data_IF_280641523511
#
_entry.id   IF_280641523511
#
_cell.length_a   1.000
_cell.length_b   1.000
_cell.length_c   1.000
_cell.angle_alpha   90.00
_cell.angle_beta   90.00
_cell.angle_gamma   90.00
#
_symmetry.space_group_name_H-M   'P 1'
#
loop_
_entity.id
_entity.type
_entity.pdbx_description
1 polymer ?
#
# COMPACT_ATOMS: atom_id res chain seq x y z
N UNK A 1 40.24 -28.71 26.09
CA UNK A 1 40.39 -27.66 24.47
C UNK A 1 39.53 -27.77 23.67
N UNK A 2 38.40 -26.77 23.89
CA UNK A 2 38.23 -25.60 23.42
C UNK A 2 36.95 -26.18 21.88
N UNK A 3 35.83 -26.37 21.95
CA UNK A 3 34.74 -26.59 20.92
C UNK A 3 34.81 -25.49 19.56
N UNK A 4 35.00 -26.11 18.52
CA UNK A 4 34.24 -24.80 17.70
C UNK A 4 32.75 -25.88 16.70
N UNK A 5 31.79 -25.15 17.02
CA UNK A 5 30.54 -25.67 15.99
C UNK A 5 30.60 -25.23 14.60
N UNK A 6 29.61 -25.93 13.59
CA UNK A 6 29.68 -24.97 12.10
C UNK A 6 29.35 -23.89 12.34
N UNK A 7 29.50 -22.55 11.70
CA UNK A 7 28.94 -21.41 11.53
C UNK A 7 27.60 -21.75 10.75
N UNK A 8 26.56 -22.04 10.93
CA UNK A 8 25.45 -21.61 10.38
C UNK A 8 25.39 -20.16 9.32
N UNK A 9 25.88 -20.54 8.18
CA UNK A 9 25.84 -19.61 7.28
C UNK A 9 24.31 -18.70 6.67
N UNK A 10 23.60 -18.09 8.00
CA UNK A 10 22.35 -17.25 7.46
C UNK A 10 22.08 -16.66 6.29
N UNK A 11 21.64 -17.13 5.11
CA UNK A 11 21.30 -16.15 4.01
C UNK A 11 19.99 -15.76 4.63
N UNK A 12 20.27 -14.36 5.20
CA UNK A 12 19.20 -13.43 5.61
C UNK A 12 18.92 -12.54 4.26
N UNK A 13 17.74 -13.78 3.04
CA UNK A 13 17.58 -13.21 2.35
C UNK A 13 16.70 -12.10 2.39
N UNK A 14 15.97 -10.89 1.45
CA UNK A 14 14.48 -10.24 2.30
C UNK A 14 13.43 -11.03 2.02
N UNK A 15 13.50 -12.43 1.38
CA UNK A 15 12.33 -13.40 1.36
C UNK A 15 11.94 -14.03 2.20
N UNK A 16 13.49 -14.19 3.51
CA UNK A 16 13.28 -14.81 4.56
C UNK A 16 12.57 -14.27 5.57
N UNK A 17 13.00 -12.57 5.87
CA UNK A 17 12.59 -11.80 6.80
C UNK A 17 11.01 -11.49 6.64
N UNK A 18 10.12 -11.57 5.20
CA UNK A 18 8.81 -11.36 4.76
C UNK A 18 8.40 -12.38 5.42
N UNK A 19 8.53 -13.75 5.46
CA UNK A 19 7.80 -15.02 5.47
C UNK A 19 8.04 -14.95 7.10
N UNK A 20 9.38 -14.68 7.21
CA UNK A 20 8.83 -14.57 9.33
C UNK A 20 7.98 -14.25 9.76
N UNK A 21 8.00 -13.41 9.32
CA UNK A 21 6.87 -11.63 9.91
C UNK A 21 5.68 -12.29 9.48
N UNK A 22 5.28 -12.37 8.14
CA UNK A 22 3.96 -13.17 7.86
C UNK A 22 3.19 -14.05 8.54
N UNK A 23 4.46 -15.15 8.96
CA UNK A 23 3.88 -16.17 10.09
C UNK A 23 3.82 -15.64 11.68
N UNK A 24 4.56 -15.18 12.15
CA UNK A 24 4.59 -14.19 13.37
C UNK A 24 3.02 -13.81 13.67
N UNK A 25 2.86 -13.17 12.77
CA UNK A 25 1.38 -12.13 12.65
C UNK A 25 0.02 -13.53 12.44
N UNK A 26 0.49 -14.07 11.28
CA UNK A 26 -0.70 -15.09 11.64
C UNK A 26 -0.84 -16.14 12.75
N UNK A 27 -0.03 -16.35 13.69
CA UNK A 27 0.04 -17.16 14.58
C UNK A 27 -0.52 -16.13 15.76
N UNK A 28 -0.60 -14.70 15.50
CA UNK A 28 -1.76 -14.07 16.98
C UNK A 28 -3.21 -13.91 15.94
N UNK A 29 -2.81 -13.70 14.79
CA UNK A 29 -4.41 -14.12 14.31
C UNK A 29 -5.19 -15.37 15.24
N UNK A 30 -4.34 -16.24 14.60
CA UNK A 30 -5.09 -17.51 15.19
C UNK A 30 -5.08 -18.14 16.55
N UNK A 31 -4.18 -17.02 17.17
CA UNK A 31 -4.66 -16.69 18.65
C UNK A 31 -5.40 -14.84 19.53
N UNK A 32 -6.03 -14.86 18.47
CA UNK A 32 -7.11 -13.51 18.54
C UNK A 32 -5.99 -12.73 19.37
N UNK A 33 -4.95 -12.68 19.45
CA UNK A 33 -3.90 -11.62 20.30
C UNK A 33 -3.89 -10.44 19.70
N UNK A 34 -4.77 -9.54 19.45
CA UNK A 34 -5.31 -7.95 18.77
C UNK A 34 -4.16 -7.45 19.47
N UNK A 35 -4.06 -7.53 20.81
CA UNK A 35 -3.02 -6.08 21.41
C UNK A 35 -1.56 -6.44 20.97
N UNK A 36 -0.84 -7.56 20.63
CA UNK A 36 0.35 -7.91 19.72
C UNK A 36 0.22 -7.46 18.60
N UNK A 37 -0.75 -7.62 17.86
CA UNK A 37 -0.67 -7.24 16.39
C UNK A 37 -0.79 -5.71 16.10
N UNK A 38 -1.42 -4.85 17.23
CA UNK A 38 -1.21 -3.48 16.91
C UNK A 38 0.06 -3.15 17.45
N UNK A 39 0.93 -4.23 18.68
CA UNK A 39 2.21 -3.65 19.25
C UNK A 39 3.42 -3.50 17.55
N UNK A 40 3.05 -4.75 16.78
CA UNK A 40 3.74 -5.31 16.03
C UNK A 40 3.92 -4.22 14.75
N UNK A 41 1.89 -3.92 14.50
CA UNK A 41 2.06 -2.85 12.98
C UNK A 41 2.76 -0.99 13.83
N UNK A 42 2.89 -1.20 15.06
CA UNK A 42 3.22 0.26 15.83
C UNK A 42 4.44 0.23 15.94
N UNK A 43 5.44 -0.60 15.80
CA UNK A 43 7.23 -0.73 16.36
C UNK A 43 7.51 -0.73 14.30
N UNK A 44 6.59 -1.51 13.80
CA UNK A 44 7.04 -1.21 12.29
C UNK A 44 6.93 0.24 11.79
N UNK A 45 5.85 0.30 12.24
CA UNK A 45 5.34 1.90 11.78
C UNK A 45 6.64 2.97 12.12
N UNK A 46 6.72 2.82 13.41
CA UNK A 46 7.18 3.82 14.09
C UNK A 46 8.80 4.05 14.56
N UNK A 47 9.18 2.64 14.53
CA UNK A 47 10.66 2.27 14.32
C UNK A 47 11.08 2.20 13.32
N UNK A 48 10.66 1.17 12.36
CA UNK A 48 11.39 1.05 11.02
C UNK A 48 10.67 1.99 9.79
N UNK A 49 9.69 2.47 9.90
CA UNK A 49 8.71 2.80 8.49
C UNK A 49 9.18 4.13 8.33
N UNK A 50 9.10 5.08 9.66
CA UNK A 50 9.53 7.02 10.00
C UNK A 50 11.21 6.62 10.06
N UNK A 51 11.50 5.30 10.49
CA UNK A 51 13.09 5.70 10.85
C UNK A 51 14.23 6.61 9.76
N UNK A 52 15.08 7.17 10.62
CA UNK A 52 15.99 8.02 10.19
C UNK A 52 16.46 7.00 9.05
N UNK A 53 16.88 5.77 9.11
CA UNK A 53 17.67 5.01 8.96
C UNK A 53 16.60 4.27 7.29
N UNK A 54 17.68 4.85 5.73
CA UNK A 54 16.87 4.42 4.77
C UNK A 54 16.53 2.56 4.73
N UNK A 55 17.49 2.01 5.12
CA UNK A 55 17.33 0.41 5.32
C UNK A 55 16.08 -0.02 5.87
N UNK A 56 16.03 0.67 6.81
CA UNK A 56 15.20 0.24 8.36
C UNK A 56 13.65 0.84 7.52
N UNK A 57 13.70 1.98 6.66
CA UNK A 57 12.09 2.45 6.07
C UNK A 57 12.08 1.19 5.30
N UNK A 58 12.81 0.61 4.04
CA UNK A 58 12.05 0.10 3.72
C UNK A 58 11.84 -1.23 4.26
N UNK A 59 12.46 -1.74 5.34
CA UNK A 59 12.38 -2.79 5.84
C UNK A 59 10.63 -2.92 6.96
N UNK A 60 10.39 -2.05 7.26
CA UNK A 60 9.43 -1.13 7.64
C UNK A 60 8.08 -1.21 7.04
N UNK A 61 8.02 -0.77 5.73
CA UNK A 61 7.09 -0.91 4.42
C UNK A 61 6.98 -2.10 3.75
N UNK A 62 7.56 -2.84 3.75
CA UNK A 62 7.77 -4.15 3.24
C UNK A 62 7.19 -5.23 4.74
N UNK A 63 7.61 -4.98 6.08
CA UNK A 63 6.73 -5.41 6.82
C UNK A 63 5.60 -5.24 7.58
N UNK A 64 4.96 -3.84 7.50
CA UNK A 64 3.60 -3.13 7.03
C UNK A 64 2.50 -4.05 5.94
N UNK A 65 3.62 -4.17 4.39
CA UNK A 65 2.47 -4.81 3.69
C UNK A 65 2.37 -6.29 4.14
N UNK A 66 3.37 -7.01 4.69
CA UNK A 66 3.20 -8.30 4.91
C UNK A 66 2.64 -8.80 6.15
N UNK A 67 2.55 -7.80 6.96
CA UNK A 67 1.31 -7.74 8.08
C UNK A 67 0.06 -7.53 7.38
N UNK A 68 -0.26 -6.84 6.87
CA UNK A 68 -1.54 -6.53 6.09
C UNK A 68 -1.61 -7.79 5.39
N UNK A 69 -0.93 -8.50 4.76
CA UNK A 69 -1.28 -9.62 3.86
C UNK A 69 -1.33 -11.24 5.21
N UNK A 70 -1.10 -11.69 5.85
CA UNK A 70 -0.78 -12.08 7.09
C UNK A 70 -2.10 -11.68 7.49
N UNK A 71 -2.59 -10.64 7.82
CA UNK A 71 -4.28 -10.44 8.59
C UNK A 71 -5.49 -10.63 7.55
N UNK A 72 -5.04 -10.58 5.80
CA UNK A 72 -6.14 -11.13 4.90
C UNK A 72 -7.30 -10.18 5.37
N UNK A 73 -8.50 -10.48 5.45
CA UNK A 73 -9.92 -9.40 5.71
C UNK A 73 -9.73 -9.03 7.14
N UNK A 74 -9.07 -9.27 7.92
CA UNK A 74 -8.98 -8.50 9.02
C UNK A 74 -8.12 -7.21 8.70
N UNK A 75 -7.03 -7.08 8.24
CA UNK A 75 -6.39 -6.00 7.69
C UNK A 75 -7.01 -4.70 7.84
N UNK A 76 -8.38 -4.70 7.46
CA UNK A 76 -9.23 -3.73 7.41
C UNK A 76 -9.57 -3.06 9.23
N UNK A 77 -9.08 -3.49 10.13
CA UNK A 77 -9.24 -3.15 11.17
C UNK A 77 -8.21 -2.30 11.62
N UNK A 78 -7.28 -2.35 10.97
CA UNK A 78 -6.05 -1.87 11.08
C UNK A 78 -5.66 -0.76 10.28
N UNK A 79 -6.32 -0.50 9.14
CA UNK A 79 -6.19 -0.08 7.74
C UNK A 79 -5.43 1.36 8.47
N UNK A 80 -6.12 1.89 9.10
CA UNK A 80 -5.31 3.52 9.55
C UNK A 80 -4.05 3.50 10.03
N UNK A 81 -3.96 2.50 10.55
CA UNK A 81 -2.40 2.73 11.13
C UNK A 81 -1.90 1.35 10.29
N UNK A 82 -1.76 0.78 9.47
CA UNK A 82 -0.94 0.77 7.92
C UNK A 82 -1.07 1.59 7.21
N UNK A 83 -1.92 2.48 6.75
CA UNK A 83 -1.54 3.36 5.50
C UNK A 83 -0.81 4.63 5.98
N UNK A 84 -1.44 5.06 6.98
CA UNK A 84 -0.59 6.68 7.49
C UNK A 84 0.55 6.28 7.27
N UNK A 85 1.68 5.98 8.17
CA UNK A 85 3.47 5.50 7.90
C UNK A 85 3.38 5.03 6.36
N UNK A 86 3.05 4.54 5.65
CA UNK A 86 3.04 4.74 3.99
C UNK A 86 3.16 5.51 3.09
N UNK A 87 1.92 6.60 3.74
CA UNK A 87 1.55 8.08 2.87
C UNK A 87 2.48 9.16 3.38
N UNK A 88 2.96 8.72 4.72
CA UNK A 88 4.25 10.34 5.00
C UNK A 88 5.63 9.47 4.03
N UNK A 89 6.09 8.19 4.07
CA UNK A 89 6.43 8.06 3.12
C UNK A 89 6.75 8.47 1.49
N UNK A 90 5.75 9.17 1.28
CA UNK A 90 5.40 9.38 0.35
C UNK A 90 6.53 10.57 -0.32
N UNK A 91 6.28 11.66 0.79
CA UNK A 91 7.23 12.87 0.51
C UNK A 91 9.00 12.93 0.79
N UNK A 92 8.86 11.64 0.67
CA UNK A 92 10.58 11.18 1.11
C UNK A 92 11.31 11.77 0.03
N UNK A 93 12.74 12.32 0.59
CA UNK A 93 13.28 12.84 -0.46
C UNK A 93 14.11 11.62 -1.47
N UNK A 94 14.19 10.30 -1.31
CA UNK A 94 14.63 9.81 -1.96
C UNK A 94 13.23 8.88 -3.13
N UNK A 95 13.72 8.84 -3.97
CA UNK A 95 12.79 8.58 -4.67
C UNK A 95 12.22 6.73 -5.06
N UNK A 96 13.53 6.19 -4.70
CA UNK A 96 13.55 4.56 -3.97
C UNK A 96 12.55 4.50 -3.20
N UNK A 97 12.71 4.89 -2.45
CA UNK A 97 11.25 4.74 -0.81
C UNK A 97 9.96 5.45 -1.05
N UNK A 98 10.04 6.47 -2.24
CA UNK A 98 8.62 6.79 -2.53
C UNK A 98 8.09 5.75 -3.04
N UNK A 99 9.16 4.93 -4.20
CA UNK A 99 8.46 3.50 -4.74
C UNK A 99 8.13 2.30 -4.36
N UNK A 100 9.16 2.43 -3.34
CA UNK A 100 8.66 1.23 -2.08
C UNK A 100 7.28 1.43 -1.57
N UNK A 101 7.26 2.78 -1.14
CA UNK A 101 5.81 2.81 -0.03
C UNK A 101 4.70 2.86 -1.08
N UNK A 102 4.64 3.33 -2.93
CA UNK A 102 3.63 3.17 -3.58
C UNK A 102 3.70 1.52 -3.61
N UNK A 103 4.32 0.86 -3.85
CA UNK A 103 4.11 -0.52 -4.00
C UNK A 103 3.95 -1.78 -2.56
N UNK A 104 4.09 -0.85 -1.16
CA UNK A 104 3.84 -1.13 -0.14
C UNK A 104 1.99 -0.79 0.17
N UNK A 105 1.64 0.05 -0.41
CA UNK A 105 0.67 0.86 -0.29
C UNK A 105 -0.48 -0.32 -1.12
N UNK A 106 -0.10 0.06 -2.54
CA UNK A 106 -0.52 -1.43 -3.34
C UNK A 106 -0.62 -2.58 -2.76
N UNK A 107 -0.02 -3.19 -1.93
CA UNK A 107 -0.01 -4.57 -1.69
C UNK A 107 -1.32 -4.40 -0.84
N UNK A 108 -1.02 -3.36 0.40
CA UNK A 108 -2.27 -3.56 1.62
C UNK A 108 -3.74 -2.83 1.17
N UNK A 109 -3.61 -2.48 0.03
CA UNK A 109 -4.85 -1.91 -0.38
C UNK A 109 -5.50 -3.03 -1.63
N UNK A 110 -4.50 -3.65 -2.11
CA UNK A 110 -4.77 -5.24 -2.82
C UNK A 110 -5.65 -6.29 -2.03
N UNK A 111 -4.87 -6.37 -0.47
CA UNK A 111 -5.43 -7.09 0.45
C UNK A 111 -6.68 -6.70 1.76
N UNK A 112 -6.94 -5.57 1.74
CA UNK A 112 -7.92 -5.18 2.21
C UNK A 112 -9.75 -4.92 1.43
N UNK A 113 -9.18 -4.70 -0.15
CA UNK A 113 -9.93 -4.72 -0.74
C UNK A 113 -11.22 -3.71 -0.72
N UNK A 114 -12.55 -4.11 -0.14
CA UNK A 114 -13.69 -3.31 0.09
C UNK A 114 -13.23 -2.47 1.24
N UNK A 115 -13.02 -3.08 2.03
CA UNK A 115 -12.30 -2.25 3.89
C UNK A 115 -11.73 -1.08 3.48
N UNK A 116 -11.07 -0.50 2.42
CA UNK A 116 -10.42 0.77 1.75
C UNK A 116 -10.90 2.05 1.43
N UNK A 117 -12.32 1.63 1.60
CA UNK A 117 -13.45 2.81 0.82
C UNK A 117 -13.64 3.83 1.82
N UNK A 118 -13.76 3.79 2.96
CA UNK A 118 -14.06 4.51 3.86
C UNK A 118 -12.53 5.43 3.69
N UNK A 119 -11.01 4.52 3.88
CA UNK A 119 -9.98 5.44 3.86
C UNK A 119 -9.94 6.13 2.15
N UNK A 120 -10.50 6.11 1.34
CA UNK A 120 -10.83 6.50 -0.15
C UNK A 120 -9.72 8.02 -0.63
N UNK A 121 -10.80 8.53 0.65
CA UNK A 121 -10.10 10.47 0.69
C UNK A 121 -8.53 10.56 0.71
N UNK A 122 -7.94 9.44 1.56
CA UNK A 122 -6.66 9.76 1.93
C UNK A 122 -5.84 8.99 0.84
N UNK A 123 -6.16 7.93 0.78
CA UNK A 123 -5.87 6.70 -0.88
C UNK A 123 -5.72 8.05 -1.97
N UNK A 124 -6.34 8.53 -2.27
CA UNK A 124 -6.56 9.44 -3.61
C UNK A 124 -5.47 10.69 -3.73
N UNK A 125 -5.55 11.40 -2.35
CA UNK A 125 -4.72 12.47 -1.98
C UNK A 125 -3.47 11.63 -1.95
N UNK A 126 -2.83 10.53 -1.59
CA UNK A 126 -1.60 9.83 -1.52
C UNK A 126 -1.46 9.56 -2.98
N UNK A 127 -2.20 8.92 -4.08
CA UNK A 127 -2.12 8.47 -5.20
C UNK A 127 -1.79 9.85 -5.94
N UNK A 128 -2.70 10.81 -5.68
CA UNK A 128 -2.63 12.47 -6.44
C UNK A 128 -0.75 12.66 -6.31
N UNK A 129 -0.19 12.39 -5.48
CA UNK A 129 1.08 13.08 -4.97
C UNK A 129 1.65 12.40 -6.14
N UNK A 130 1.82 11.12 -5.95
CA UNK A 130 2.61 9.61 -6.95
C UNK A 130 2.72 10.57 -8.08
N UNK A 131 0.90 10.27 -8.60
CA UNK A 131 1.15 10.47 -9.99
C UNK A 131 2.01 12.14 -10.65
N UNK A 132 1.98 13.01 -9.70
CA UNK A 132 2.35 14.18 -9.76
C UNK A 132 4.43 13.89 -9.40
N UNK A 133 4.54 13.07 -9.29
CA UNK A 133 5.94 12.67 -8.53
C UNK A 133 6.79 12.92 -9.56
N UNK A 134 8.17 13.98 -9.79
CA UNK A 134 9.39 13.82 -10.39
C UNK A 134 9.83 12.76 -10.80
N UNK A 135 9.94 11.33 -10.24
CA UNK A 135 10.50 10.33 -10.78
C UNK A 135 9.60 9.23 -11.94
N UNK A 136 10.15 8.67 -13.01
CA UNK A 136 9.01 8.21 -13.76
C UNK A 136 8.72 6.27 -13.24
N UNK A 137 9.40 6.72 -12.51
CA UNK A 137 9.23 4.90 -11.50
C UNK A 137 8.04 4.95 -10.91
N UNK A 138 8.02 5.98 -9.46
CA UNK A 138 7.13 6.38 -9.07
C UNK A 138 5.77 6.41 -9.63
N UNK A 139 5.91 7.72 -10.70
CA UNK A 139 4.76 7.11 -11.90
C UNK A 139 4.37 6.34 -12.06
N UNK A 140 4.95 5.70 -12.92
CA UNK A 140 4.22 4.65 -13.46
C UNK A 140 4.08 3.35 -12.00
N UNK A 141 4.65 3.32 -11.15
CA UNK A 141 3.47 2.57 -9.68
C UNK A 141 2.33 3.26 -9.57
N UNK A 142 2.34 4.54 -9.61
CA UNK A 142 0.92 5.05 -9.17
C UNK A 142 -0.21 4.57 -10.16
N UNK A 143 0.23 4.78 -11.25
CA UNK A 143 -0.85 4.05 -12.36
C UNK A 143 -1.26 2.91 -11.78
N UNK A 144 -0.67 2.20 -11.26
CA UNK A 144 -1.23 0.28 -10.76
C UNK A 144 -2.13 0.44 -9.32
N UNK A 145 -1.83 1.34 -8.75
CA UNK A 145 -2.54 2.04 -7.34
C UNK A 145 -3.98 2.49 -8.12
N UNK A 146 -4.09 3.20 -9.30
CA UNK A 146 -5.10 4.18 -9.40
C UNK A 146 -5.66 3.28 -10.01
N UNK A 147 -5.46 2.52 -11.03
CA UNK A 147 -6.50 1.24 -11.65
C UNK A 147 -7.04 0.46 -10.76
N UNK A 148 -6.20 -0.36 -9.66
CA UNK A 148 -6.80 -0.64 -8.54
C UNK A 148 -7.70 0.05 -7.75
N UNK A 149 -7.53 1.41 -7.33
CA UNK A 149 -8.61 2.20 -6.27
C UNK A 149 -9.89 2.20 -7.20
N UNK A 150 -9.43 1.82 -8.29
CA UNK A 150 -10.83 2.75 -9.19
C UNK A 150 -11.44 1.18 -9.66
N UNK A 151 -11.34 0.08 -9.70
CA UNK A 151 -11.55 -1.38 -9.19
C UNK A 151 -12.82 -1.40 -8.11
N UNK A 152 -12.21 -1.01 -7.10
CA UNK A 152 -13.16 -0.96 -6.01
C UNK A 152 -14.45 0.24 -6.00
N UNK A 153 -13.87 1.67 -6.46
CA UNK A 153 -15.03 2.50 -6.96
C UNK A 153 -16.15 2.05 -7.81
N UNK A 154 -15.36 1.07 -8.99
CA UNK A 154 -16.06 1.16 -10.14
C UNK A 154 -17.17 -0.25 -10.40
N UNK A 155 -16.45 -1.24 -9.13
CA UNK A 155 -16.95 -2.57 -9.39
C UNK A 155 -18.16 -2.73 -8.86
N UNK A 156 -18.86 -4.00 -9.11
CA UNK A 156 -20.29 -4.47 -8.77
C UNK A 156 -20.70 -3.68 -7.58
N UNK A 157 -20.01 -4.07 -6.35
CA UNK A 157 -20.01 -3.50 -5.13
C UNK A 157 -20.67 -1.74 -5.12
N UNK A 158 -20.28 -1.32 -5.86
CA UNK A 158 -20.52 0.41 -5.94
C UNK A 158 -21.98 0.78 -6.04
N UNK A 159 -23.37 0.34 -6.18
CA UNK A 159 -24.58 0.49 -6.13
C UNK A 159 -25.17 0.91 -4.78
N UNK A 160 -24.32 0.66 -4.16
CA UNK A 160 -24.46 0.91 -2.26
C UNK A 160 -23.85 2.55 -2.07
N UNK A 161 -22.70 2.57 -2.72
CA UNK A 161 -21.98 3.88 -1.98
C UNK A 161 -22.42 5.36 -2.83
N UNK A 162 -23.19 5.51 -4.19
CA UNK A 162 -23.52 6.63 -4.63
C UNK A 162 -24.45 7.34 -3.72
N UNK A 163 -24.98 7.28 -2.91
CA UNK A 163 -26.08 8.19 -1.91
C UNK A 163 -25.63 9.29 -1.51
N UNK A 164 -23.89 8.87 -1.11
CA UNK A 164 -23.02 9.86 0.01
C UNK A 164 -21.91 10.59 -1.23
N UNK A 165 -21.87 10.53 -2.00
CA UNK A 165 -20.83 11.18 -2.93
C UNK A 165 -21.03 12.00 -4.09
N UNK A 166 -22.36 12.47 -3.95
CA UNK A 166 -23.03 13.20 -5.24
C UNK A 166 -22.92 15.05 -5.67
N UNK A 167 -22.14 15.48 -4.15
CA UNK A 167 -22.02 16.57 -4.43
C UNK A 167 -20.69 17.54 -4.83
N UNK A 168 -19.85 16.28 -5.15
CA UNK A 168 -18.14 17.15 -6.09
C UNK A 168 -17.85 16.86 -7.37
N UNK A 169 -19.11 15.78 -7.98
CA UNK A 169 -18.33 15.67 -9.59
C UNK A 169 -19.38 16.96 -10.53
N UNK A 170 -19.61 18.11 -9.47
CA UNK A 170 -19.95 19.28 -10.68
C UNK A 170 -19.29 19.84 -11.16
N UNK A 171 -17.36 20.05 -10.76
CA UNK A 171 -16.64 21.04 -11.03
C UNK A 171 -15.65 20.80 -11.59
N UNK A 172 -15.18 19.85 -12.46
CA UNK A 172 -14.26 19.68 -13.23
C UNK A 172 -14.47 20.32 -14.92
N UNK A 173 -13.69 21.08 -15.40
CA UNK A 173 -13.69 21.35 -16.81
C UNK A 173 -13.56 21.11 -17.56
N UNK A 174 -14.56 21.36 -19.14
CA UNK A 174 -14.77 20.55 -19.97
C UNK A 174 -13.56 21.30 -20.93
N UNK A 175 -12.48 20.40 -20.40
CA UNK A 175 -11.59 20.67 -21.73
C UNK A 175 -10.22 19.58 -21.97
N UNK A 176 -11.00 18.35 -22.56
CA UNK A 176 -10.40 17.63 -23.00
C UNK A 176 -10.92 17.21 -24.09
N UNK A 177 -10.89 17.33 -25.67
CA UNK A 177 -11.60 17.28 -26.85
C UNK A 177 -10.57 15.98 -27.21
N UNK A 178 -11.19 15.10 -27.44
CA UNK A 178 -10.24 13.64 -27.81
C UNK A 178 -10.39 14.18 -29.42
N UNK A 179 -9.68 13.93 -30.12
CA UNK A 179 -9.89 13.78 -31.65
C UNK A 179 -10.19 12.87 -32.25
N UNK A 180 -11.63 13.10 -33.04
CA UNK A 180 -12.02 11.94 -33.52
C UNK A 180 -11.12 11.42 -34.73
N UNK A 181 -10.55 10.25 -34.77
CA UNK A 181 -9.84 9.50 -35.75
C UNK A 181 -11.18 9.45 -36.71
N UNK A 182 -11.16 10.01 -38.20
CA UNK A 182 -12.35 9.84 -39.37
C UNK A 182 -11.94 8.69 -39.98
N UNK A 183 -12.91 7.54 -39.57
CA UNK A 183 -13.10 6.34 -40.29
C UNK A 183 -14.02 6.56 -41.45
N UNK A 184 -13.16 7.07 -43.00
CA UNK A 184 -13.89 6.96 -43.90
C UNK A 184 -14.44 5.71 -44.63
N UNK A 185 -15.85 5.77 -44.64
CA UNK A 185 -15.96 4.46 -45.24
C UNK A 185 -16.58 5.07 -46.71
N UNK A 186 -15.82 4.97 -47.54
CA UNK A 186 -15.99 4.90 -49.27
C UNK A 186 -16.32 3.47 -49.53
N UNK A 187 -17.79 3.45 -50.28
CA UNK A 187 -18.52 2.32 -51.07
C UNK A 187 -19.77 1.74 -50.45
#
# INVERSE_FOLDING_TARGET
>A
PSQCLPASSRTDTPNSRFRFLNRLVREFVAQNNTVQIKHVIQTLSQEFALSQHPHSRKGGLIGLAACSIALGKDSGLYLKELIEPVLTCFNDADSRLRYYACEALYNIVKVARGAVLPHFNVLFDGLSKLAADPDPNVKSGSELLDRLLKVFVLGPHFVVVVVVFVPFLGLLPRHMEVPRLGVKSEL
#
